data_IF_198499484959
#
_entry.id   IF_198499484959
#
_cell.length_a   1.000
_cell.length_b   1.000
_cell.length_c   1.000
_cell.angle_alpha   90.00
_cell.angle_beta   90.00
_cell.angle_gamma   90.00
#
_symmetry.space_group_name_H-M   'P 1'
#
loop_
_entity.id
_entity.type
_entity.pdbx_description
1 polymer ?
#
# COMPACT_ATOMS: atom_id res chain seq x y z
N UNK A 1 -0.02 -0.61 -1.49
CA UNK A 1 1.28 -0.65 -2.22
C UNK A 1 2.40 0.39 -2.37
N UNK A 2 1.21 1.36 -3.04
CA UNK A 2 1.79 3.09 -3.19
C UNK A 2 2.91 3.43 -2.83
N UNK A 3 2.81 3.32 -1.07
CA UNK A 3 3.90 3.65 -0.19
C UNK A 3 5.33 2.87 -0.41
N UNK A 4 5.28 2.09 -1.56
CA UNK A 4 6.97 0.91 -1.17
C UNK A 4 7.26 1.19 -2.52
N UNK A 5 6.58 1.60 -3.47
CA UNK A 5 7.79 1.65 -4.97
C UNK A 5 6.97 2.74 -5.76
N UNK A 6 7.93 3.62 -6.41
CA UNK A 6 7.04 4.34 -7.68
C UNK A 6 6.47 4.45 -8.22
N UNK A 7 5.75 5.00 -9.17
CA UNK A 7 4.92 4.72 -9.71
C UNK A 7 4.87 5.57 -10.50
N UNK A 8 4.87 5.29 -11.69
CA UNK A 8 5.08 5.70 -13.23
C UNK A 8 3.32 6.69 -13.24
N UNK A 9 3.30 7.51 -13.78
CA UNK A 9 1.90 8.25 -14.43
C UNK A 9 1.53 8.94 -13.06
N UNK A 10 1.98 8.44 -11.88
CA UNK A 10 1.44 8.70 -10.61
C UNK A 10 2.27 9.03 -9.64
N UNK A 11 3.45 9.71 -9.87
CA UNK A 11 4.61 9.80 -9.08
C UNK A 11 4.53 10.43 -8.15
N UNK A 12 3.34 11.30 -7.83
CA UNK A 12 3.21 12.44 -6.71
C UNK A 12 2.45 11.49 -5.78
N UNK A 13 1.38 10.94 -6.36
CA UNK A 13 0.65 10.01 -5.55
C UNK A 13 1.15 8.39 -4.45
N UNK A 14 2.54 8.20 -5.60
CA UNK A 14 3.16 7.22 -4.66
C UNK A 14 4.19 7.99 -3.55
N UNK A 15 4.99 8.93 -4.19
CA UNK A 15 5.52 9.92 -3.09
C UNK A 15 5.19 10.43 -1.92
N UNK A 16 4.02 10.97 -1.89
CA UNK A 16 2.80 11.45 -0.62
C UNK A 16 2.49 10.10 -0.11
N UNK A 17 2.20 8.63 -0.40
CA UNK A 17 1.99 8.09 0.19
C UNK A 17 2.99 7.30 0.68
N UNK A 18 4.38 7.42 0.77
CA UNK A 18 5.39 6.87 0.97
C UNK A 18 5.84 7.59 2.10
N UNK A 19 5.61 9.09 1.83
CA UNK A 19 5.72 9.95 3.04
C UNK A 19 5.24 9.70 4.16
N UNK A 20 3.55 9.71 3.94
CA UNK A 20 2.60 9.59 5.17
C UNK A 20 2.99 8.29 5.77
N UNK A 21 3.54 7.04 5.44
CA UNK A 21 3.96 5.64 5.69
C UNK A 21 4.96 6.31 7.15
N UNK A 22 6.30 6.43 6.42
CA UNK A 22 7.56 7.14 7.29
C UNK A 22 7.33 8.24 8.26
N UNK A 23 6.53 9.01 7.89
CA UNK A 23 5.83 9.82 8.99
C UNK A 23 5.07 9.10 10.00
N UNK A 24 3.96 8.27 9.81
CA UNK A 24 3.10 7.96 10.93
C UNK A 24 4.39 6.92 11.30
N UNK A 25 5.36 5.87 11.19
CA UNK A 25 6.28 5.29 11.77
C UNK A 25 7.02 5.31 12.36
N UNK A 26 7.71 6.66 12.16
CA UNK A 26 8.44 7.66 13.09
C UNK A 26 7.35 8.24 14.09
N UNK A 27 6.13 8.79 14.06
CA UNK A 27 5.30 9.47 15.08
C UNK A 27 4.98 8.65 15.55
N UNK A 28 4.37 7.37 15.35
CA UNK A 28 4.22 6.12 16.57
C UNK A 28 5.20 5.92 17.32
N UNK A 29 6.41 6.39 16.92
CA UNK A 29 7.51 6.57 18.07
C UNK A 29 8.28 7.20 19.14
N UNK A 30 7.46 8.33 18.31
CA UNK A 30 7.95 9.74 19.17
C UNK A 30 6.69 9.33 20.33
N UNK A 31 5.17 9.13 20.07
CA UNK A 31 4.14 9.28 21.13
C UNK A 31 4.03 7.79 22.00
N UNK A 32 5.21 7.01 21.78
CA UNK A 32 5.33 5.47 22.43
C UNK A 32 5.30 5.86 24.01
N UNK A 33 4.15 5.02 24.14
CA UNK A 33 3.28 5.34 25.71
C UNK A 33 2.52 6.51 26.04
N UNK A 34 2.51 7.39 24.95
CA UNK A 34 1.85 8.25 25.42
C UNK A 34 -0.05 7.88 25.58
N UNK A 35 -0.30 6.87 25.39
CA UNK A 35 -1.61 6.03 25.29
C UNK A 35 -2.32 6.33 23.84
N UNK A 36 -1.56 7.28 22.57
CA UNK A 36 -2.43 7.60 21.67
C UNK A 36 -1.35 6.10 20.71
N UNK A 37 -2.13 5.51 19.75
CA UNK A 37 -1.79 4.86 18.79
C UNK A 37 -2.05 5.18 17.22
N UNK A 38 -0.79 5.13 16.45
CA UNK A 38 -1.21 5.50 15.42
C UNK A 38 -0.99 4.25 14.22
N UNK A 39 -1.44 4.12 12.94
CA UNK A 39 -1.76 2.84 11.66
C UNK A 39 -1.23 4.08 10.55
N UNK A 40 -0.44 3.65 9.79
CA UNK A 40 -0.32 3.75 8.39
C UNK A 40 -0.99 1.65 7.53
N UNK A 41 -2.11 2.52 7.03
CA UNK A 41 -2.68 1.60 6.36
C UNK A 41 -1.98 1.68 4.75
N UNK A 42 -1.49 0.13 4.42
CA UNK A 42 -0.82 0.41 3.00
C UNK A 42 -1.29 -0.57 1.87
N UNK A 43 -2.82 -0.49 1.73
CA UNK A 43 -3.76 -1.45 1.08
C UNK A 43 -3.17 -1.68 -0.57
N UNK A 44 -3.09 -2.93 -0.87
CA UNK A 44 -3.08 -3.26 -2.23
C UNK A 44 -4.45 -2.70 -3.34
N UNK A 45 -5.04 -3.35 -4.11
CA UNK A 45 -6.10 -3.58 -5.16
C UNK A 45 -7.58 -3.48 -4.29
N UNK A 46 -7.93 -3.01 -4.32
CA UNK A 46 -9.38 -2.36 -3.21
C UNK A 46 -10.35 -2.31 -4.21
N UNK A 47 -11.69 -2.97 -3.66
CA UNK A 47 -12.36 -3.11 -5.17
C UNK A 47 -13.52 -1.72 -4.57
N UNK A 48 -12.95 -0.48 -5.64
CA UNK A 48 -13.98 0.44 -5.51
C UNK A 48 -13.35 1.24 -6.61
N UNK A 49 -14.14 2.51 -6.88
CA UNK A 49 -14.14 3.11 -7.76
C UNK A 49 -12.98 4.29 -7.86
N UNK A 50 -11.90 3.95 -6.99
CA UNK A 50 -10.48 4.70 -7.43
C UNK A 50 -9.92 4.28 -8.09
N UNK A 51 -10.07 3.63 -9.21
CA UNK A 51 -9.22 2.35 -9.89
C UNK A 51 -9.45 3.01 -11.18
N UNK A 52 -11.22 3.27 -11.30
CA UNK A 52 -11.41 3.61 -12.81
C UNK A 52 -11.52 4.73 -12.50
N UNK A 53 -11.03 6.13 -11.91
CA UNK A 53 -11.29 7.06 -11.73
C UNK A 53 -9.67 7.73 -11.72
N UNK A 54 -8.69 7.24 -11.66
CA UNK A 54 -6.96 7.17 -11.52
C UNK A 54 -6.36 6.47 -12.72
N UNK A 55 -7.48 5.96 -14.05
CA UNK A 55 -7.16 5.73 -14.97
C UNK A 55 -6.36 4.50 -15.10
N UNK A 56 -6.25 3.62 -14.27
CA UNK A 56 -5.82 2.01 -13.54
C UNK A 56 -6.66 1.18 -14.77
N UNK A 57 -6.21 0.50 -15.86
CA UNK A 57 -7.02 -0.11 -16.00
C UNK A 57 -6.42 -1.89 -15.18
N UNK A 58 -6.64 -2.59 -14.34
CA UNK A 58 -5.95 -3.43 -13.48
C UNK A 58 -7.05 -4.20 -13.71
N UNK A 59 -7.78 -4.70 -14.49
CA UNK A 59 -8.81 -5.97 -14.62
C UNK A 59 -8.37 -7.32 -15.08
N UNK A 60 -7.01 -7.07 -15.75
CA UNK A 60 -6.51 -8.02 -16.06
C UNK A 60 -5.56 -8.87 -14.82
N UNK A 61 -5.61 -8.33 -14.12
CA UNK A 61 -4.85 -9.09 -12.50
C UNK A 61 -5.79 -10.42 -12.14
N UNK A 62 -4.91 -11.54 -10.99
CA UNK A 62 -6.32 -12.57 -10.98
C UNK A 62 -7.12 -12.12 -9.71
N UNK A 63 -8.14 -12.12 -9.30
CA UNK A 63 -9.22 -12.07 -8.46
C UNK A 63 -8.54 -11.98 -6.77
N UNK A 64 -7.67 -12.80 -7.08
CA UNK A 64 -6.74 -13.09 -5.47
C UNK A 64 -5.82 -11.92 -4.93
N UNK A 65 -5.47 -10.83 -6.26
CA UNK A 65 -4.54 -9.16 -5.72
C UNK A 65 -5.62 -8.76 -5.20
N UNK A 66 -7.28 -8.40 -5.37
CA UNK A 66 -8.32 -7.80 -4.86
C UNK A 66 -8.93 -8.10 -3.85
N UNK A 67 -8.92 -6.99 -3.12
CA UNK A 67 -9.86 -7.64 -1.51
C UNK A 67 -11.28 -6.34 -1.40
N UNK A 68 -12.41 -6.56 -0.86
CA UNK A 68 -12.73 -5.64 -1.09
C UNK A 68 -12.78 -4.68 0.39
N UNK A 69 -13.00 -3.35 0.91
CA UNK A 69 -13.26 -2.60 1.70
C UNK A 69 -13.30 -3.13 2.46
N UNK A 70 -14.64 -3.84 3.17
CA UNK A 70 -14.81 -4.37 4.31
C UNK A 70 -13.68 -5.70 4.84
N UNK A 71 -12.86 -6.25 3.50
CA UNK A 71 -11.57 -6.87 4.34
C UNK A 71 -10.49 -6.29 4.79
N UNK A 72 -10.45 -4.63 4.17
CA UNK A 72 -9.36 -3.95 4.37
C UNK A 72 -9.16 -3.56 5.85
N UNK A 73 -10.06 -2.85 5.61
CA UNK A 73 -11.24 -2.14 7.38
C UNK A 73 -10.62 -3.33 8.34
N UNK A 74 -10.85 -4.35 8.48
CA UNK A 74 -11.14 -5.39 8.95
C UNK A 74 -9.86 -5.91 9.84
N UNK A 75 -8.84 -5.85 8.45
CA UNK A 75 -7.60 -6.55 8.99
C UNK A 75 -6.54 -5.56 9.41
N UNK A 76 -7.15 -3.96 9.01
CA UNK A 76 -6.84 -2.66 9.47
C UNK A 76 -6.75 -2.61 11.48
N UNK A 77 -8.28 -3.00 11.72
CA UNK A 77 -9.07 -2.63 12.75
C UNK A 77 -8.45 -3.95 14.01
N UNK A 78 -7.90 -4.79 13.51
CA UNK A 78 -7.73 -5.98 13.73
C UNK A 78 -5.85 -5.82 14.09
N UNK A 79 -5.10 -5.42 13.30
CA UNK A 79 -3.83 -5.16 13.29
C UNK A 79 -3.65 -4.18 14.35
N UNK A 80 -4.66 -2.80 14.22
CA UNK A 80 -4.47 -1.73 15.10
C UNK A 80 -4.81 -1.91 16.59
N UNK A 81 -5.71 -3.27 16.94
CA UNK A 81 -5.76 -3.80 18.13
C UNK A 81 -4.05 -4.72 18.53
N UNK A 82 -3.19 -5.12 17.55
CA UNK A 82 -1.80 -5.63 17.81
C UNK A 82 -1.26 -4.51 18.44
N UNK A 83 -0.92 -3.10 17.73
CA UNK A 83 -0.43 -2.17 17.92
C UNK A 83 1.19 -2.51 16.61
N UNK A 84 0.04 -2.60 15.77
CA UNK A 84 0.93 -2.83 14.37
C UNK A 84 0.44 -1.54 13.78
N UNK A 85 2.42 -1.13 13.41
CA UNK A 85 2.22 0.61 12.77
C UNK A 85 1.72 0.49 11.73
N UNK A 86 2.74 -0.64 10.58
CA UNK A 86 2.28 -0.63 9.48
C UNK A 86 1.80 -1.71 8.79
N UNK A 87 0.63 -1.98 7.81
CA UNK A 87 -0.39 -2.70 7.42
C UNK A 87 -0.40 -2.79 6.33
N UNK A 88 0.09 -4.01 5.75
CA UNK A 88 -0.34 -4.02 4.55
C UNK A 88 -0.99 -5.40 4.40
N UNK A 89 -2.74 -5.08 3.96
CA UNK A 89 -3.55 -6.36 4.00
C UNK A 89 -3.79 -6.83 2.53
N UNK A 90 -3.57 -8.56 3.22
CA UNK A 90 -3.77 -9.44 2.16
C UNK A 90 -2.03 -9.91 1.82
N UNK A 91 -1.98 -11.58 1.46
CA UNK A 91 -0.97 -12.28 1.39
C UNK A 91 -0.41 -11.77 0.26
N UNK A 92 -0.51 -11.20 -0.87
CA UNK A 92 -0.18 -11.10 -2.16
C UNK A 92 0.51 -9.40 -1.76
N UNK A 93 -0.40 -8.22 -1.69
CA UNK A 93 -0.27 -7.33 -1.29
C UNK A 93 1.60 -7.09 -0.52
N UNK A 94 1.30 -7.92 0.62
CA UNK A 94 2.73 -8.33 1.57
C UNK A 94 4.37 -8.87 0.55
N UNK A 95 3.76 -9.58 0.24
CA UNK A 95 4.73 -10.21 -1.07
C UNK A 95 5.25 -9.43 -2.23
N UNK A 96 4.10 -8.43 -2.26
CA UNK A 96 4.65 -7.57 -2.85
C UNK A 96 5.74 -6.30 -2.83
N UNK A 97 4.98 -5.79 -1.62
CA UNK A 97 5.59 -5.10 -0.68
C UNK A 97 7.16 -5.46 -0.53
N UNK A 98 7.71 -6.86 -0.11
CA UNK A 98 8.47 -7.18 0.26
C UNK A 98 9.78 -7.48 -0.98
N UNK A 99 8.79 -7.95 -2.17
CA UNK A 99 9.61 -7.90 -3.41
C UNK A 99 10.45 -6.44 -3.91
N UNK A 100 9.54 -5.45 -3.69
CA UNK A 100 9.91 -3.88 -3.83
C UNK A 100 11.58 -3.52 -3.49
N UNK A 101 11.39 -4.41 -2.00
CA UNK A 101 13.05 -3.78 -1.27
C UNK A 101 13.80 -4.70 -1.82
N UNK A 102 13.47 -5.73 -2.20
CA UNK A 102 14.59 -6.87 -2.41
C UNK A 102 15.53 -6.49 -4.19
N UNK A 103 14.29 -6.16 -4.88
CA UNK A 103 14.36 -5.93 -6.49
C UNK A 103 15.20 -4.67 -6.50
N UNK A 104 15.84 -4.68 -7.92
CA UNK A 104 16.47 -2.82 -8.01
C UNK A 104 15.65 -2.09 -8.58
N UNK A 105 15.48 -0.86 -8.08
CA UNK A 105 14.32 0.72 -8.06
C UNK A 105 14.21 0.57 -9.45
N UNK A 106 14.90 0.80 -10.42
CA UNK A 106 14.61 0.90 -11.81
C UNK A 106 13.95 -0.75 -12.28
N UNK A 107 14.01 -1.63 -12.29
CA UNK A 107 13.50 -2.54 -12.98
C UNK A 107 12.05 -2.60 -12.08
N UNK A 108 11.94 -2.52 -10.55
CA UNK A 108 10.37 -2.29 -10.02
C UNK A 108 9.12 -0.95 -11.21
N UNK A 109 10.18 0.13 -11.02
CA UNK A 109 9.52 1.21 -11.73
C UNK A 109 9.40 0.71 -13.49
N UNK A 110 9.82 0.08 -13.78
CA UNK A 110 9.62 -0.58 -14.90
C UNK A 110 8.19 -1.40 -15.63
N UNK A 111 9.07 -2.13 -14.51
CA UNK A 111 7.33 -3.06 -13.88
C UNK A 111 5.68 -2.40 -13.69
N UNK A 112 6.28 -1.38 -12.85
CA UNK A 112 4.58 -0.73 -12.94
C UNK A 112 4.46 -0.12 -14.19
N UNK A 113 5.16 0.27 -14.23
CA UNK A 113 5.16 1.62 -15.79
C UNK A 113 4.27 0.37 -17.00
N UNK A 114 4.79 -0.85 -17.35
CA UNK A 114 4.23 -1.72 -18.42
C UNK A 114 3.33 -2.24 -17.40
N UNK A 115 2.36 -2.33 -16.12
CA UNK A 115 1.35 -2.81 -15.44
C UNK A 115 0.41 -2.05 -15.68
N UNK A 116 0.79 -0.87 -15.61
CA UNK A 116 -0.27 0.78 -15.83
C UNK A 116 -0.98 0.84 -17.12
N UNK A 117 -0.03 0.38 -18.52
CA UNK A 117 -0.36 0.65 -19.77
C UNK A 117 -1.19 -0.38 -20.65
N UNK A 118 -2.28 -1.11 -19.95
CA UNK A 118 -2.78 -2.38 -21.08
C UNK A 118 -4.09 -1.83 -20.73
#
# INVERSE_FOLDING_TARGET
MASFQAMPLSATYAATKAFVTSFTEALAEEVRGSGVRLQALCPGLTRTDFHTTAEWRLGWLPGIAWQSSEQVVDISLAALGRGQVVVVPGVVNRVAAGASWLLPRGLVTRLVRTAGRR
#
